data_IF_886949524505
#
_entry.id   IF_886949524505
#
_cell.length_a   1.000
_cell.length_b   1.000
_cell.length_c   1.000
_cell.angle_alpha   90.00
_cell.angle_beta   90.00
_cell.angle_gamma   90.00
#
_symmetry.space_group_name_H-M   'P 1'
#
loop_
_entity.id
_entity.type
_entity.pdbx_description
1 polymer ?
#
# COMPACT_ATOMS: atom_id res chain seq x y z
N UNK A 1 27.13 5.66 -16.57
CA UNK A 1 27.46 4.71 -16.34
C UNK A 1 27.54 4.27 -17.87
N UNK A 2 28.99 3.63 -17.97
CA UNK A 2 29.55 3.34 -19.34
C UNK A 2 28.30 2.04 -19.58
N UNK A 3 27.88 2.35 -20.38
CA UNK A 3 26.87 1.43 -21.65
C UNK A 3 27.47 -0.16 -21.69
N UNK A 4 28.52 -0.48 -22.15
CA UNK A 4 29.37 -1.68 -22.01
C UNK A 4 29.40 -2.35 -20.51
N UNK A 5 29.97 -1.16 -19.47
CA UNK A 5 29.61 -1.95 -17.89
C UNK A 5 28.35 -2.35 -17.51
N UNK A 6 27.49 -1.49 -18.20
CA UNK A 6 25.74 -1.92 -17.70
C UNK A 6 25.58 -3.14 -18.35
N UNK A 7 26.07 -3.81 -19.68
CA UNK A 7 25.47 -4.97 -20.53
C UNK A 7 26.68 -6.17 -19.64
N UNK A 8 27.47 -5.78 -19.17
CA UNK A 8 28.47 -6.91 -18.60
C UNK A 8 27.71 -6.62 -17.46
N UNK A 9 27.28 -6.28 -16.40
CA UNK A 9 26.57 -6.26 -15.09
C UNK A 9 25.10 -7.18 -14.82
N UNK A 10 24.66 -6.94 -16.32
CA UNK A 10 23.45 -7.60 -16.86
C UNK A 10 23.39 -8.69 -16.97
N UNK A 11 24.75 -9.20 -18.00
CA UNK A 11 24.96 -10.93 -18.33
C UNK A 11 25.23 -11.45 -16.82
N UNK A 12 26.43 -11.14 -15.86
CA UNK A 12 26.35 -11.26 -14.63
C UNK A 12 25.63 -11.44 -13.93
N UNK A 13 24.51 -10.80 -13.67
CA UNK A 13 22.82 -11.09 -13.01
C UNK A 13 22.22 -11.89 -13.74
N UNK A 14 22.43 -12.69 -15.08
CA UNK A 14 20.97 -13.28 -15.77
C UNK A 14 21.95 -14.65 -15.41
N UNK A 15 23.38 -15.28 -15.15
CA UNK A 15 24.05 -16.23 -15.21
C UNK A 15 24.08 -16.26 -13.94
N UNK A 16 23.99 -15.78 -12.59
CA UNK A 16 23.74 -15.58 -11.37
C UNK A 16 21.58 -16.06 -11.27
N UNK A 17 21.21 -16.05 -11.96
CA UNK A 17 19.57 -16.13 -11.61
C UNK A 17 19.91 -18.13 -12.51
N UNK A 18 20.44 -17.79 -13.56
CA UNK A 18 20.19 -19.43 -14.10
C UNK A 18 21.14 -20.26 -13.45
N UNK A 19 22.34 -19.72 -12.50
CA UNK A 19 22.68 -20.73 -11.26
C UNK A 19 21.74 -21.25 -10.35
N UNK A 20 20.92 -20.95 -10.02
CA UNK A 20 19.90 -21.15 -9.23
C UNK A 20 20.79 -20.59 -7.44
N UNK A 21 19.80 -21.67 -6.52
CA UNK A 21 20.13 -21.64 -5.43
C UNK A 21 21.73 -22.50 -5.04
N UNK A 22 22.37 -21.73 -4.77
CA UNK A 22 23.88 -22.58 -4.21
C UNK A 22 25.13 -22.03 -5.52
N UNK A 23 24.43 -22.18 -6.49
CA UNK A 23 25.91 -21.61 -7.28
C UNK A 23 26.14 -20.20 -7.96
N UNK A 24 25.67 -19.16 -7.37
CA UNK A 24 25.72 -17.52 -7.59
C UNK A 24 26.78 -17.12 -7.18
N UNK A 25 27.75 -17.96 -6.25
CA UNK A 25 29.08 -17.49 -5.45
C UNK A 25 30.19 -17.68 -6.35
N UNK A 26 30.23 -18.73 -6.97
CA UNK A 26 30.94 -18.87 -8.26
C UNK A 26 31.23 -17.68 -9.38
N UNK A 27 29.70 -17.79 -9.92
CA UNK A 27 29.45 -16.18 -11.00
C UNK A 27 30.10 -15.06 -10.88
N UNK A 28 29.52 -14.65 -9.03
CA UNK A 28 30.16 -13.69 -8.89
C UNK A 28 31.75 -13.71 -8.56
N UNK A 29 32.45 -14.56 -7.98
CA UNK A 29 33.67 -14.43 -7.71
C UNK A 29 33.95 -14.09 -9.41
N UNK A 30 34.11 -14.80 -10.56
CA UNK A 30 34.30 -14.86 -12.22
C UNK A 30 33.97 -13.16 -12.19
N UNK A 31 32.87 -12.98 -11.92
CA UNK A 31 32.08 -11.23 -12.56
C UNK A 31 33.45 -10.27 -11.62
N UNK A 32 34.07 -10.96 -10.38
CA UNK A 32 34.55 -9.54 -9.51
C UNK A 32 36.02 -9.85 -10.35
N UNK A 33 36.41 -10.90 -10.82
CA UNK A 33 37.63 -10.74 -11.22
C UNK A 33 37.75 -10.34 -12.81
N UNK A 34 36.95 -10.41 -13.60
CA UNK A 34 36.67 -9.79 -14.54
C UNK A 34 36.39 -8.41 -14.71
N UNK A 35 36.04 -7.55 -13.85
CA UNK A 35 35.95 -6.14 -13.31
C UNK A 35 36.71 -5.59 -12.85
N UNK A 36 37.40 -6.57 -11.74
CA UNK A 36 38.36 -5.62 -10.56
C UNK A 36 37.94 -5.03 -9.53
N UNK A 37 36.58 -5.61 -9.48
CA UNK A 37 36.10 -4.81 -8.20
C UNK A 37 35.42 -5.65 -7.00
N UNK A 38 35.17 -5.40 -5.89
CA UNK A 38 34.61 -5.96 -4.58
C UNK A 38 33.59 -6.50 -5.08
N UNK A 39 33.47 -7.84 -4.54
CA UNK A 39 31.85 -8.95 -4.28
C UNK A 39 30.71 -7.38 -4.00
N UNK A 40 31.08 -6.75 -3.23
CA UNK A 40 29.80 -5.66 -2.39
C UNK A 40 29.88 -5.04 -3.41
N UNK A 41 30.84 -4.28 -4.22
CA UNK A 41 30.87 -3.22 -4.93
C UNK A 41 30.01 -3.99 -6.76
N UNK A 42 30.09 -4.67 -6.78
CA UNK A 42 29.49 -5.90 -7.57
C UNK A 42 27.90 -5.76 -7.96
N UNK A 43 27.85 -6.33 -6.53
CA UNK A 43 26.26 -6.23 -6.07
C UNK A 43 25.61 -5.20 -5.99
N UNK A 44 26.32 -4.46 -5.19
CA UNK A 44 25.88 -2.97 -5.60
C UNK A 44 25.17 -2.43 -6.80
N UNK A 45 25.91 -2.66 -7.82
CA UNK A 45 25.46 -2.31 -9.09
C UNK A 45 24.72 -2.90 -9.79
N UNK A 46 24.66 -4.15 -9.37
CA UNK A 46 23.59 -4.88 -10.08
C UNK A 46 22.59 -4.55 -9.45
N UNK A 47 22.33 -4.32 -7.97
CA UNK A 47 20.91 -4.13 -7.77
C UNK A 47 20.34 -2.34 -7.97
N UNK A 48 21.64 -1.88 -9.09
CA UNK A 48 21.02 -0.47 -9.34
C UNK A 48 20.41 -0.68 -10.67
N UNK A 49 20.87 -1.51 -11.97
CA UNK A 49 20.53 -2.33 -13.23
C UNK A 49 19.46 -3.11 -12.90
N UNK A 50 19.16 -3.66 -12.32
CA UNK A 50 18.64 -5.21 -12.29
C UNK A 50 17.21 -4.77 -11.69
N UNK A 51 16.23 -4.44 -12.55
CA UNK A 51 14.39 -4.48 -11.81
C UNK A 51 14.53 -5.76 -11.02
N UNK A 52 14.19 -5.86 -9.49
CA UNK A 52 13.53 -7.05 -8.90
C UNK A 52 12.33 -7.10 -8.70
N UNK A 53 11.46 -7.90 -9.30
CA UNK A 53 9.95 -7.89 -9.33
C UNK A 53 9.39 -8.16 -7.92
N UNK A 54 8.64 -6.82 -7.20
CA UNK A 54 7.82 -6.90 -5.93
C UNK A 54 7.38 -7.94 -5.24
N UNK A 55 7.56 -7.73 -4.42
CA UNK A 55 7.17 -9.37 -3.71
C UNK A 55 6.33 -9.62 -3.91
N UNK A 56 5.95 -10.78 -4.02
CA UNK A 56 4.74 -11.83 -4.15
C UNK A 56 3.71 -11.35 -3.07
N UNK A 57 2.62 -10.87 -3.01
CA UNK A 57 1.70 -10.08 -2.34
C UNK A 57 0.47 -11.33 -2.48
N UNK A 58 -0.57 -11.92 -0.97
CA UNK A 58 -1.25 -13.27 -0.47
C UNK A 58 -1.78 -12.41 -1.52
N UNK A 59 -2.94 -13.54 -2.10
CA UNK A 59 -4.17 -13.57 -3.21
C UNK A 59 -4.80 -12.70 -2.32
N UNK A 60 -5.47 -12.55 -0.92
CA UNK A 60 -6.26 -12.07 0.03
C UNK A 60 -6.14 -10.73 0.12
N UNK A 61 -5.09 -10.44 -0.41
CA UNK A 61 -4.62 -9.26 0.11
C UNK A 61 -5.69 -7.77 -0.17
N UNK A 62 -6.28 -7.25 0.48
CA UNK A 62 -7.05 -6.46 0.52
C UNK A 62 -8.63 -6.89 0.18
N UNK A 63 -9.01 -8.12 0.31
CA UNK A 63 -10.34 -8.46 0.41
C UNK A 63 -10.90 -8.68 1.67
N UNK A 64 -11.70 -8.05 2.08
CA UNK A 64 -12.79 -7.94 3.18
C UNK A 64 -13.75 -8.32 3.35
N UNK A 65 -14.29 -9.70 4.30
CA UNK A 65 -15.55 -10.27 3.81
C UNK A 65 -16.50 -8.69 4.37
N UNK A 66 -16.38 -7.53 4.51
CA UNK A 66 -17.58 -6.43 4.82
C UNK A 66 -17.62 -6.30 3.49
N UNK A 67 -18.77 -6.11 3.22
CA UNK A 67 -19.24 -5.49 1.51
C UNK A 67 -19.38 -3.84 1.66
N UNK A 68 -18.78 -3.41 0.37
CA UNK A 68 -18.92 -2.02 0.06
C UNK A 68 -20.41 -1.53 0.68
N UNK A 69 -21.78 -2.14 0.05
CA UNK A 69 -22.49 -1.24 0.57
C UNK A 69 -22.69 -1.27 2.39
N UNK A 70 -22.66 -2.26 3.05
CA UNK A 70 -22.79 -1.85 4.68
C UNK A 70 -21.57 -0.91 5.14
N UNK A 71 -20.49 -1.03 4.18
CA UNK A 71 -19.76 0.72 4.24
C UNK A 71 -19.90 1.47 4.05
N UNK A 72 -20.76 1.56 2.71
CA UNK A 72 -21.53 2.99 2.43
C UNK A 72 -22.46 3.12 4.03
N UNK A 73 -23.47 2.56 4.47
CA UNK A 73 -23.68 2.26 5.34
C UNK A 73 -23.28 3.03 7.10
N UNK A 74 -22.24 1.97 7.14
CA UNK A 74 -21.38 2.63 8.55
C UNK A 74 -20.76 4.23 8.14
N UNK A 75 -20.21 4.11 7.17
CA UNK A 75 -19.65 5.85 6.53
C UNK A 75 -20.65 6.80 6.59
N UNK A 76 -21.90 6.80 6.63
CA UNK A 76 -22.79 7.47 5.91
C UNK A 76 -23.31 8.11 7.58
N UNK A 77 -23.58 6.78 8.58
CA UNK A 77 -23.84 7.10 9.98
C UNK A 77 -22.82 8.34 10.70
N UNK A 78 -21.79 7.88 10.49
CA UNK A 78 -20.32 8.26 10.98
C UNK A 78 -20.42 9.78 10.63
N UNK A 79 -21.00 9.70 9.23
CA UNK A 79 -20.49 11.47 8.56
C UNK A 79 -21.82 12.13 9.07
N UNK A 80 -22.55 11.48 9.39
CA UNK A 80 -24.09 12.26 9.99
C UNK A 80 -24.06 12.71 10.86
N UNK A 81 -23.37 12.04 12.28
CA UNK A 81 -23.02 12.65 13.89
C UNK A 81 -21.91 13.30 13.90
N UNK A 82 -21.11 13.49 13.00
CA UNK A 82 -20.06 14.33 12.76
C UNK A 82 -20.83 16.12 12.95
N UNK A 83 -20.53 16.83 13.83
CA UNK A 83 -21.41 18.06 13.84
C UNK A 83 -19.62 19.08 13.44
N UNK A 84 -20.31 20.48 12.81
CA UNK A 84 -19.11 20.97 12.85
C UNK A 84 -18.35 22.21 13.19
N UNK A 85 -18.43 21.67 14.46
CA UNK A 85 -17.54 21.75 15.72
C UNK A 85 -16.34 20.98 16.28
N UNK A 86 -15.87 20.23 15.13
CA UNK A 86 -15.41 19.32 15.12
C UNK A 86 -15.05 17.55 15.90
N UNK A 87 -15.64 17.56 16.59
CA UNK A 87 -16.12 17.17 17.83
C UNK A 87 -16.79 15.62 17.25
N UNK A 88 -16.41 14.53 17.12
CA UNK A 88 -17.11 13.13 17.04
C UNK A 88 -17.92 12.72 18.57
N UNK A 89 -19.29 12.33 18.13
CA UNK A 89 -20.46 12.16 19.01
C UNK A 89 -20.24 10.40 19.07
N UNK A 90 -19.72 9.77 18.10
CA UNK A 90 -20.10 8.65 17.87
C UNK A 90 -18.52 7.85 17.33
N UNK A 91 -18.18 6.62 18.29
CA UNK A 91 -17.66 5.99 17.83
C UNK A 91 -17.92 5.07 17.09
N UNK A 92 -16.67 4.45 16.02
CA UNK A 92 -17.01 3.61 15.26
C UNK A 92 -17.39 2.12 15.71
N UNK A 93 -17.38 2.40 17.63
CA UNK A 93 -17.76 0.90 18.03
C UNK A 93 -19.23 1.25 18.02
N UNK A 94 -19.62 2.55 18.52
CA UNK A 94 -21.30 2.70 18.81
C UNK A 94 -21.78 2.59 17.59
N UNK A 95 -21.14 3.32 16.67
CA UNK A 95 -21.90 3.12 15.19
C UNK A 95 -21.98 1.55 14.68
N UNK A 96 -21.56 1.15 14.72
CA UNK A 96 -21.62 -0.42 14.21
C UNK A 96 -22.24 -1.09 15.55
N UNK A 97 -22.45 -0.99 16.76
CA UNK A 97 -23.23 -2.00 17.60
C UNK A 97 -24.63 -1.36 17.56
N UNK A 98 -25.05 0.19 17.15
CA UNK A 98 -26.66 0.54 16.74
C UNK A 98 -27.04 0.23 15.08
N UNK A 99 -26.30 0.05 14.55
CA UNK A 99 -26.44 -0.80 13.16
C UNK A 99 -26.67 -1.57 13.44
N UNK A 100 -25.73 -3.00 13.91
CA UNK A 100 -26.41 -4.76 14.14
C UNK A 100 -27.87 -4.29 14.90
N UNK A 101 -27.88 -3.79 16.06
CA UNK A 101 -28.92 -3.80 16.77
C UNK A 101 -30.37 -3.38 15.49
N UNK A 102 -30.36 -2.20 14.83
CA UNK A 102 -31.35 -1.91 13.84
C UNK A 102 -31.48 -3.02 12.43
N UNK A 103 -30.46 -4.02 12.64
CA UNK A 103 -30.42 -5.45 11.51
C UNK A 103 -30.01 -4.49 10.34
N UNK A 104 -29.98 -3.43 10.21
CA UNK A 104 -29.44 -2.93 9.02
C UNK A 104 -27.49 -2.98 8.65
N UNK A 105 -26.61 -3.81 9.45
CA UNK A 105 -26.01 -4.46 8.68
C UNK A 105 -25.30 -6.07 9.01
N UNK A 106 -25.36 -6.98 8.90
CA UNK A 106 -24.50 -8.34 8.89
C UNK A 106 -22.99 -7.91 9.78
N UNK A 107 -22.31 -7.07 9.17
CA UNK A 107 -21.03 -7.21 9.38
C UNK A 107 -20.61 -8.01 10.26
N UNK A 108 -20.50 -9.55 9.49
CA UNK A 108 -19.77 -10.49 9.55
C UNK A 108 -19.53 -11.65 8.27
N UNK A 109 -18.92 -13.01 8.81
CA UNK A 109 -18.48 -13.87 8.10
C UNK A 109 -18.46 -14.93 7.91
N UNK A 110 -19.46 -15.86 7.17
CA UNK A 110 -19.31 -16.92 7.16
C UNK A 110 -18.28 -17.82 7.54
N UNK A 111 -17.56 -19.01 8.71
CA UNK A 111 -16.43 -19.68 8.63
C UNK A 111 -16.98 -20.74 7.38
N UNK A 112 -16.20 -21.34 5.84
CA UNK A 112 -16.37 -22.15 5.14
C UNK A 112 -16.19 -23.42 5.64
N UNK A 113 -15.29 -23.83 6.88
CA UNK A 113 -14.87 -25.08 7.57
C UNK A 113 -15.37 -25.07 8.63
N UNK A 114 -16.34 -24.51 9.24
CA UNK A 114 -17.21 -24.31 10.50
C UNK A 114 -18.33 -24.68 10.24
N UNK A 115 -19.04 -23.45 9.47
CA UNK A 115 -19.95 -23.26 8.50
C UNK A 115 -20.87 -22.00 10.09
N UNK A 116 -20.32 -21.60 10.61
CA UNK A 116 -20.84 -20.59 11.93
C UNK A 116 -20.15 -19.29 11.19
N UNK A 117 -21.11 -18.55 11.87
CA UNK A 117 -21.32 -17.37 11.71
C UNK A 117 -20.61 -16.26 12.84
N UNK A 118 -19.44 -15.47 12.21
CA UNK A 118 -18.81 -14.34 13.03
C UNK A 118 -18.84 -13.27 12.96
N UNK A 119 -19.16 -12.33 13.74
CA UNK A 119 -19.57 -11.20 13.82
C UNK A 119 -18.08 -10.43 13.61
N UNK A 120 -17.86 -10.14 12.51
CA UNK A 120 -16.28 -8.61 12.61
C UNK A 120 -16.05 -7.76 13.60
N UNK A 121 -14.62 -7.76 13.76
CA UNK A 121 -14.43 -7.00 15.21
C UNK A 121 -14.32 -5.50 14.27
N UNK A 122 -14.65 -4.80 15.58
CA UNK A 122 -14.12 -2.86 14.83
C UNK A 122 -13.11 -2.83 14.56
N UNK A 123 -12.24 -3.30 14.95
CA UNK A 123 -10.98 -3.29 14.04
C UNK A 123 -10.44 -4.04 12.60
N UNK A 124 -11.09 -4.79 12.30
CA UNK A 124 -11.40 -5.12 10.59
C UNK A 124 -12.24 -4.25 10.08
N UNK A 125 -13.35 -3.95 10.34
CA UNK A 125 -14.64 -2.97 9.99
C UNK A 125 -13.47 -1.81 9.50
N UNK A 126 -12.84 -1.22 10.26
CA UNK A 126 -12.16 -0.03 10.29
C UNK A 126 -10.61 -0.07 9.90
N UNK A 127 -10.58 -1.04 8.98
CA UNK A 127 -9.35 -1.82 8.09
C UNK A 127 -10.14 -1.27 6.57
N UNK A 128 -11.68 -2.19 6.97
CA UNK A 128 -12.09 -2.05 5.38
C UNK A 128 -12.54 -0.68 5.09
N UNK A 129 -13.14 -0.03 6.11
CA UNK A 129 -13.33 1.35 5.71
C UNK A 129 -12.14 1.89 5.13
N UNK A 130 -11.14 1.67 5.32
CA UNK A 130 -9.95 2.31 5.04
C UNK A 130 -9.58 2.10 3.33
N UNK A 131 -9.79 0.73 3.63
CA UNK A 131 -9.44 -0.14 1.99
C UNK A 131 -10.54 0.83 0.75
N UNK A 132 -11.55 0.92 1.24
CA UNK A 132 -12.83 1.16 0.02
C UNK A 132 -12.83 2.84 0.11
N UNK A 133 -11.53 3.41 0.52
CA UNK A 133 -11.74 5.01 0.81
C UNK A 133 -12.55 5.66 1.69
N UNK A 134 -13.44 4.77 2.36
CA UNK A 134 -15.26 5.47 3.31
C UNK A 134 -14.65 5.50 4.54
N UNK A 135 -13.45 5.69 5.15
CA UNK A 135 -13.45 6.29 6.47
C UNK A 135 -13.30 7.75 6.67
N UNK A 136 -13.97 8.18 7.59
CA UNK A 136 -14.06 9.56 8.15
C UNK A 136 -12.90 10.65 7.92
N UNK A 137 -12.05 10.34 8.03
CA UNK A 137 -10.41 10.99 8.29
C UNK A 137 -9.88 11.03 6.49
N UNK A 138 -10.54 9.92 5.62
CA UNK A 138 -10.06 10.47 4.68
C UNK A 138 -11.38 10.94 3.47
N UNK A 139 -12.82 11.28 3.97
CA UNK A 139 -13.60 11.87 3.31
C UNK A 139 -13.26 13.47 3.81
N UNK A 140 -13.19 13.49 4.83
CA UNK A 140 -12.72 14.73 5.12
C UNK A 140 -11.50 15.37 4.76
N UNK A 141 -10.60 14.68 4.53
CA UNK A 141 -9.42 14.82 4.41
C UNK A 141 -9.02 16.31 2.85
N UNK A 142 -8.37 17.43 3.22
CA UNK A 142 -8.30 18.44 2.07
C UNK A 142 -7.77 17.72 1.28
N UNK A 143 -8.28 18.04 -0.20
CA UNK A 143 -8.18 17.77 -1.36
C UNK A 143 -6.37 18.30 -1.24
N UNK A 144 -5.82 17.42 -1.48
CA UNK A 144 -4.28 17.53 -1.71
C UNK A 144 -3.59 19.15 -2.37
N UNK A 145 -2.97 19.59 -1.89
CA UNK A 145 -2.27 21.22 -2.68
C UNK A 145 -1.96 20.70 -3.69
N UNK A 146 -2.79 21.12 -4.96
CA UNK A 146 -2.13 20.99 -6.06
C UNK A 146 -0.99 22.02 -6.26
N UNK A 147 0.05 21.71 -6.52
CA UNK A 147 1.25 22.04 -6.62
C UNK A 147 1.11 23.08 -8.28
N UNK A 148 0.69 24.75 -8.33
CA UNK A 148 0.35 25.40 -8.76
C UNK A 148 2.25 25.56 -10.07
N UNK A 149 2.17 24.81 -11.41
CA UNK A 149 3.32 25.56 -11.86
C UNK A 149 3.51 26.26 -12.55
N UNK A 150 4.38 27.25 -12.25
CA UNK A 150 4.73 28.63 -12.86
C UNK A 150 5.35 27.94 -14.41
N UNK A 151 4.55 29.11 -15.18
CA UNK A 151 5.61 28.50 -16.73
C UNK A 151 7.07 29.14 -16.96
N UNK A 152 7.18 30.33 -15.75
CA UNK A 152 8.81 31.49 -16.16
C UNK A 152 8.55 32.21 -14.57
N UNK A 153 10.12 32.27 -14.43
CA UNK A 153 10.17 33.46 -13.61
C UNK A 153 9.15 34.40 -13.17
N UNK A 154 9.31 34.90 -11.99
CA UNK A 154 7.93 36.00 -11.88
C UNK A 154 6.77 35.66 -12.48
N UNK A 155 6.16 34.65 -12.55
CA UNK A 155 5.25 34.73 -13.50
C UNK A 155 3.71 34.78 -12.23
N UNK A 156 3.88 34.49 -10.83
CA UNK A 156 3.12 34.53 -9.73
C UNK A 156 4.03 35.70 -8.87
N UNK A 157 3.77 36.58 -8.17
CA UNK A 157 4.26 37.66 -7.11
C UNK A 157 3.44 37.30 -6.05
N UNK A 158 4.09 37.29 -4.78
CA UNK A 158 3.53 37.22 -3.87
C UNK A 158 3.89 38.46 -2.91
N UNK A 159 2.75 39.29 -2.59
CA UNK A 159 2.73 40.51 -1.57
C UNK A 159 2.04 40.07 -0.19
N UNK A 160 3.07 39.83 0.89
CA UNK A 160 2.28 39.58 2.36
C UNK A 160 2.31 40.86 2.53
N UNK A 161 1.83 40.67 3.81
CA UNK A 161 1.36 42.22 4.74
C UNK A 161 1.52 41.94 5.56
#
# INVERSE_FOLDING_TARGET
MNAILTERLLAIAQAAEKAGHGGKDAVYQTGCQALGISKATLLRKIKQVSAKPPRKQRVDCGTSALTREEALQISGVMMASHRKNGKRLYSLEQAVNDLRANGLINAGYIDNETGEWFPLSVDAISRALYQYRLHPNQLRAPAPCVQLKTEHPNHVLYLDH
#
